data_IF_899324296853
#
_entry.id   IF_899324296853
#
_cell.length_a   1.000
_cell.length_b   1.000
_cell.length_c   1.000
_cell.angle_alpha   90.00
_cell.angle_beta   90.00
_cell.angle_gamma   90.00
#
_symmetry.space_group_name_H-M   'P 1'
#
loop_
_entity.id
_entity.type
_entity.pdbx_description
1 polymer ?
#
# COMPACT_ATOMS: atom_id res chain seq x y z
N UNK A 1 -35.67 25.07 -45.67
CA UNK A 1 -34.73 24.59 -45.78
C UNK A 1 -34.22 23.35 -44.82
N UNK A 2 -34.57 22.87 -44.02
CA UNK A 2 -34.13 21.49 -43.73
C UNK A 2 -32.43 21.69 -43.46
N UNK A 3 -31.61 21.49 -42.15
CA UNK A 3 -31.95 20.53 -41.12
C UNK A 3 -30.87 20.82 -39.98
N UNK A 4 -30.66 20.05 -38.34
CA UNK A 4 -30.16 20.29 -37.58
C UNK A 4 -28.77 19.81 -37.43
N UNK A 5 -27.95 20.76 -36.52
CA UNK A 5 -26.66 20.39 -36.00
C UNK A 5 -26.58 19.75 -34.78
N UNK A 6 -26.79 18.74 -34.83
CA UNK A 6 -26.40 17.56 -33.19
C UNK A 6 -25.39 18.00 -32.35
N UNK A 7 -25.39 18.16 -31.36
CA UNK A 7 -25.09 17.87 -30.02
C UNK A 7 -23.31 17.74 -30.19
N UNK A 8 -22.71 18.56 -29.15
CA UNK A 8 -21.10 18.91 -29.24
C UNK A 8 -21.29 18.58 -27.37
N UNK A 9 -20.27 17.51 -27.32
CA UNK A 9 -19.61 17.32 -25.88
C UNK A 9 -20.20 17.28 -24.48
N UNK A 10 -21.19 15.82 -24.05
CA UNK A 10 -21.21 15.27 -22.86
C UNK A 10 -20.39 13.94 -23.36
N UNK A 11 -19.23 14.30 -22.29
CA UNK A 11 -18.08 13.67 -21.89
C UNK A 11 -16.85 14.35 -21.14
N UNK A 12 -17.32 14.70 -19.95
CA UNK A 12 -16.66 15.63 -18.90
C UNK A 12 -16.40 14.82 -17.36
N UNK A 13 -16.99 13.58 -17.31
CA UNK A 13 -17.03 12.96 -16.16
C UNK A 13 -16.41 11.75 -16.25
N UNK A 14 -15.52 11.27 -17.11
CA UNK A 14 -14.45 10.59 -16.99
C UNK A 14 -13.47 11.00 -15.46
N UNK A 15 -13.96 10.31 -14.50
CA UNK A 15 -13.20 9.08 -13.50
C UNK A 15 -11.56 10.04 -13.36
N UNK A 16 -11.75 11.02 -12.61
CA UNK A 16 -10.09 11.02 -11.84
C UNK A 16 -10.08 9.96 -10.85
N UNK A 17 -9.56 8.74 -11.87
CA UNK A 17 -9.44 7.75 -11.41
C UNK A 17 -7.59 8.31 -10.80
N UNK A 18 -7.22 8.04 -9.47
CA UNK A 18 -6.19 8.08 -8.73
C UNK A 18 -5.25 7.04 -9.34
N UNK A 19 -4.24 7.37 -10.51
CA UNK A 19 -3.46 6.36 -10.75
C UNK A 19 -2.23 6.50 -10.14
N UNK A 20 -1.94 5.36 -8.97
CA UNK A 20 -1.18 4.86 -7.88
C UNK A 20 -0.17 4.54 -8.95
N UNK A 21 1.11 5.35 -9.06
CA UNK A 21 2.56 5.24 -10.11
C UNK A 21 3.45 3.69 -9.21
N UNK A 22 3.35 2.47 -9.67
CA UNK A 22 4.80 1.90 -9.13
C UNK A 22 5.97 2.09 -9.03
N UNK A 23 6.17 3.85 -9.77
CA UNK A 23 7.20 4.00 -9.66
C UNK A 23 7.91 5.41 -7.97
N UNK A 24 6.67 4.87 -7.25
CA UNK A 24 6.99 5.27 -6.50
C UNK A 24 7.41 4.27 -4.98
N UNK A 25 7.72 3.11 -5.61
CA UNK A 25 7.99 1.74 -4.86
C UNK A 25 8.95 1.58 -5.05
N UNK A 26 10.48 2.44 -4.97
CA UNK A 26 11.38 2.40 -5.07
C UNK A 26 11.92 1.76 -3.74
N UNK A 27 11.14 1.03 -3.36
CA UNK A 27 11.46 -0.45 -2.17
C UNK A 27 12.99 -0.41 -2.22
N UNK A 28 13.71 0.86 -1.15
CA UNK A 28 15.49 0.47 -0.73
C UNK A 28 15.22 -0.03 0.75
N UNK A 29 15.77 -1.54 0.19
CA UNK A 29 15.70 -2.60 1.41
C UNK A 29 16.72 -2.10 2.60
N UNK A 30 16.30 -0.51 2.65
CA UNK A 30 17.19 -0.06 3.57
C UNK A 30 16.34 0.57 4.94
N UNK A 31 15.74 0.42 5.21
CA UNK A 31 14.70 0.86 6.45
C UNK A 31 13.87 -0.52 7.12
N UNK A 32 13.95 -1.98 7.13
CA UNK A 32 13.17 -2.28 7.93
C UNK A 32 13.64 -1.92 9.25
N UNK A 33 12.82 -1.57 9.89
CA UNK A 33 12.95 -0.98 11.28
C UNK A 33 12.58 -2.06 12.15
N UNK A 34 12.80 -2.19 13.28
CA UNK A 34 12.30 -3.19 14.31
C UNK A 34 11.87 -2.61 15.42
N UNK A 35 10.68 -2.90 16.17
CA UNK A 35 9.62 -2.27 17.42
C UNK A 35 8.80 -3.22 17.92
N UNK A 36 8.76 -2.97 19.23
CA UNK A 36 8.08 -3.45 20.33
C UNK A 36 6.86 -2.71 20.80
N UNK A 37 6.09 -3.43 21.35
CA UNK A 37 4.59 -2.16 21.61
C UNK A 37 4.22 -3.66 22.62
N UNK A 38 3.91 -2.67 23.94
CA UNK A 38 3.02 -3.68 24.86
C UNK A 38 1.27 -3.15 24.88
N UNK A 39 1.07 -4.72 24.69
CA UNK A 39 -0.31 -4.61 25.01
C UNK A 39 -0.89 -5.81 25.88
N UNK A 40 -1.73 -4.68 26.72
CA UNK A 40 -2.12 -5.77 28.07
C UNK A 40 -0.96 -6.46 28.44
N UNK A 41 -0.11 -6.16 29.02
CA UNK A 41 0.53 -6.11 29.69
C UNK A 41 2.45 -7.55 28.87
N UNK A 42 1.85 -7.77 27.74
CA UNK A 42 2.48 -8.85 26.71
C UNK A 42 3.18 -7.39 26.09
N UNK A 43 4.39 -7.97 25.92
CA UNK A 43 5.56 -7.09 24.65
C UNK A 43 5.89 -8.32 23.70
N UNK A 44 4.91 -7.13 22.65
CA UNK A 44 4.54 -7.80 21.04
C UNK A 44 5.97 -7.20 20.11
N UNK A 45 6.47 -8.41 19.74
CA UNK A 45 7.74 -7.44 18.65
C UNK A 45 7.30 -7.70 17.49
N UNK A 46 7.85 -6.47 16.60
CA UNK A 46 7.15 -6.47 14.59
C UNK A 46 8.38 -5.83 14.22
N UNK A 47 8.17 -5.65 12.98
CA UNK A 47 9.25 -5.63 11.80
C UNK A 47 8.10 -4.31 10.74
N UNK A 48 8.74 -3.72 10.49
CA UNK A 48 7.67 -2.78 9.85
C UNK A 48 9.16 -1.85 8.89
N UNK A 49 8.34 -2.03 7.30
CA UNK A 49 9.11 -1.94 6.19
C UNK A 49 7.99 -0.89 5.24
N UNK A 50 8.52 -0.14 4.43
CA UNK A 50 8.10 0.36 3.22
C UNK A 50 6.99 2.11 3.95
N UNK A 51 6.83 2.72 2.60
CA UNK A 51 6.30 4.15 3.48
C UNK A 51 5.10 4.19 4.25
N UNK A 52 5.12 4.92 5.17
CA UNK A 52 3.91 5.01 6.46
C UNK A 52 2.75 5.82 6.44
N UNK A 53 2.61 6.18 4.79
CA UNK A 53 1.32 6.87 4.62
C UNK A 53 0.56 5.83 3.40
N UNK A 54 1.30 4.66 2.99
CA UNK A 54 0.78 3.85 2.43
C UNK A 54 0.23 2.71 3.03
N UNK A 55 -0.92 1.84 2.09
CA UNK A 55 -2.03 0.95 2.80
C UNK A 55 -1.03 -0.16 3.34
N UNK A 56 -1.79 -0.30 4.54
CA UNK A 56 -0.97 -1.21 5.97
C UNK A 56 -1.57 -2.72 5.45
N UNK A 57 -0.07 -3.76 5.19
CA UNK A 57 -0.30 -4.85 5.31
C UNK A 57 0.19 -5.76 6.38
N UNK A 58 -0.74 -6.30 7.06
CA UNK A 58 -0.95 -7.31 8.10
C UNK A 58 0.20 -9.19 7.89
N UNK A 59 1.67 -9.07 8.09
CA UNK A 59 2.00 -10.51 7.80
C UNK A 59 2.39 -11.10 9.45
N UNK A 60 1.08 -12.08 9.61
CA UNK A 60 1.18 -13.56 10.82
C UNK A 60 1.92 -14.38 10.25
N UNK A 61 2.98 -14.59 11.30
CA UNK A 61 3.73 -16.13 10.85
C UNK A 61 2.76 -17.32 11.41
N UNK A 62 3.17 -18.13 10.83
CA UNK A 62 3.00 -19.81 11.79
C UNK A 62 3.77 -20.49 13.24
N UNK A 63 3.43 -21.53 13.29
CA UNK A 63 4.59 -22.13 14.36
C UNK A 63 5.18 -23.08 13.21
N UNK A 64 6.52 -23.11 13.40
CA UNK A 64 7.50 -22.94 14.30
C UNK A 64 8.33 -21.79 14.43
N UNK A 65 7.54 -20.77 13.41
CA UNK A 65 8.17 -19.89 12.70
C UNK A 65 8.20 -18.15 13.56
N UNK A 66 8.80 -17.23 13.14
CA UNK A 66 8.32 -15.73 13.75
C UNK A 66 8.58 -14.64 12.62
N UNK A 67 7.94 -13.88 13.12
CA UNK A 67 8.54 -12.38 11.64
C UNK A 67 9.57 -12.77 10.64
N UNK A 68 10.49 -13.47 10.74
CA UNK A 68 11.59 -13.65 10.03
C UNK A 68 11.49 -14.47 8.66
N UNK A 69 9.69 -15.16 8.73
CA UNK A 69 9.63 -15.96 7.34
C UNK A 69 9.42 -15.16 6.48
N UNK A 70 8.95 -13.45 7.10
CA UNK A 70 8.67 -12.76 5.49
C UNK A 70 9.54 -11.80 5.65
N UNK A 71 11.23 -12.09 6.15
CA UNK A 71 12.45 -10.86 5.19
C UNK A 71 12.21 -11.03 3.88
N UNK A 72 12.32 -12.14 3.20
CA UNK A 72 12.17 -12.39 1.98
C UNK A 72 11.21 -11.41 1.10
N UNK A 73 10.54 -10.99 1.61
CA UNK A 73 8.93 -10.48 1.14
C UNK A 73 8.91 -8.39 2.08
N UNK A 74 9.81 -8.31 2.69
CA UNK A 74 10.28 -7.02 3.27
C UNK A 74 11.11 -5.95 2.36
N UNK A 75 10.53 -4.88 2.04
CA UNK A 75 10.76 -3.52 0.92
C UNK A 75 12.13 -3.33 1.43
#
# INVERSE_FOLDING_TARGET
MNMPTLVICAAALASTIVQASAQDLRSSRRSISYHTVEIRGLKIFYREAGPADAPTVLLLHGFPSSSRMWEPLLP
#
